data_IF_998553039430
#
_entry.id   IF_998553039430
#
_cell.length_a   1.000
_cell.length_b   1.000
_cell.length_c   1.000
_cell.angle_alpha   90.00
_cell.angle_beta   90.00
_cell.angle_gamma   90.00
#
_symmetry.space_group_name_H-M   'P 1'
#
loop_
_entity.id
_entity.type
_entity.pdbx_description
1 polymer ?
#
# COMPACT_ATOMS: atom_id res chain seq x y z
N UNK A 1 -20.86 19.76 -19.27
CA UNK A 1 -20.89 20.01 -17.81
C UNK A 1 -19.53 19.77 -17.34
N UNK A 2 -19.20 20.61 -16.36
CA UNK A 2 -17.85 20.77 -15.58
C UNK A 2 -17.19 19.59 -14.63
N UNK A 3 -15.77 18.91 -15.12
CA UNK A 3 -15.78 17.96 -14.29
C UNK A 3 -15.15 18.35 -12.91
N UNK A 4 -14.17 18.27 -12.62
CA UNK A 4 -13.52 18.38 -10.86
C UNK A 4 -12.38 18.78 -11.60
N UNK A 5 -12.23 19.80 -10.93
CA UNK A 5 -10.56 20.28 -11.08
C UNK A 5 -9.76 20.37 -10.86
N UNK A 6 -8.58 20.10 -11.03
CA UNK A 6 -7.27 19.18 -10.51
C UNK A 6 -7.18 19.55 -9.37
N UNK A 7 -7.44 20.43 -7.89
CA UNK A 7 -7.35 21.33 -7.00
C UNK A 7 -8.80 20.02 -6.47
N UNK A 8 -9.78 20.54 -6.96
CA UNK A 8 -10.77 19.02 -6.25
C UNK A 8 -10.18 17.73 -6.34
N UNK A 9 -9.54 17.09 -7.21
CA UNK A 9 -9.17 15.78 -7.58
C UNK A 9 -8.08 14.95 -6.49
N UNK A 10 -7.57 16.28 -6.67
CA UNK A 10 -6.09 16.11 -5.70
C UNK A 10 -7.04 16.27 -4.21
N UNK A 11 -7.63 16.73 -3.58
CA UNK A 11 -8.50 16.36 -1.99
C UNK A 11 -8.98 15.81 -2.31
N UNK A 12 -10.06 15.28 -3.18
CA UNK A 12 -10.34 14.46 -2.90
C UNK A 12 -10.40 12.66 -2.88
N UNK A 13 -9.09 12.79 -3.80
CA UNK A 13 -8.01 11.77 -3.43
C UNK A 13 -7.49 11.44 -2.08
N UNK A 14 -6.75 12.91 -1.68
CA UNK A 14 -6.01 12.70 -0.17
C UNK A 14 -7.62 12.12 0.72
N UNK A 15 -8.71 12.68 0.83
CA UNK A 15 -9.78 11.78 1.47
C UNK A 15 -9.85 10.84 1.44
N UNK A 16 -9.75 9.87 -0.02
CA UNK A 16 -10.73 8.90 0.03
C UNK A 16 -9.41 7.68 0.45
N UNK A 17 -7.59 8.29 0.23
CA UNK A 17 -7.24 7.49 0.87
C UNK A 17 -6.85 7.33 2.70
N UNK A 18 -7.74 7.88 2.85
CA UNK A 18 -7.47 8.06 4.77
C UNK A 18 -8.60 7.05 5.30
N UNK A 19 -9.79 6.16 4.01
CA UNK A 19 -11.30 5.98 3.90
C UNK A 19 -10.45 4.52 4.70
N UNK A 20 -11.13 4.05 6.06
CA UNK A 20 -11.22 2.38 5.85
C UNK A 20 -11.20 1.87 4.94
N UNK A 21 -11.00 0.75 4.79
CA UNK A 21 -11.47 -0.26 3.52
C UNK A 21 -12.59 -0.49 3.11
N UNK A 22 -13.41 -0.77 4.12
CA UNK A 22 -14.90 -1.02 4.19
C UNK A 22 -15.95 -0.03 3.43
N UNK A 23 -15.37 1.58 3.73
CA UNK A 23 -16.02 2.44 2.86
C UNK A 23 -15.87 2.81 1.74
N UNK A 24 -14.58 1.99 0.89
CA UNK A 24 -14.03 2.39 -0.42
C UNK A 24 -15.67 1.50 -1.20
N UNK A 25 -15.78 0.30 -1.44
CA UNK A 25 -17.52 0.09 -1.80
C UNK A 25 -18.64 0.48 -1.55
N UNK A 26 -18.64 1.17 -0.40
CA UNK A 26 -20.20 2.50 -0.07
C UNK A 26 -19.35 3.67 -0.91
N UNK A 27 -18.39 4.28 -1.56
CA UNK A 27 -18.15 5.47 -2.27
C UNK A 27 -18.95 4.58 -3.58
N UNK A 28 -18.04 3.65 -4.31
CA UNK A 28 -18.45 3.26 -5.45
C UNK A 28 -19.94 2.94 -5.55
N UNK A 29 -20.56 2.39 -4.69
CA UNK A 29 -22.09 2.34 -4.59
C UNK A 29 -22.78 3.71 -4.75
N UNK A 30 -22.10 4.38 -3.80
CA UNK A 30 -22.89 6.15 -3.91
C UNK A 30 -22.08 6.52 -5.30
N UNK A 31 -21.36 6.71 -5.48
CA UNK A 31 -20.73 7.06 -7.15
C UNK A 31 -21.91 6.33 -8.50
N UNK A 32 -21.99 4.98 -8.35
CA UNK A 32 -22.85 4.55 -9.40
C UNK A 32 -24.42 5.11 -8.89
N UNK A 33 -25.35 5.65 -8.07
CA UNK A 33 -26.12 6.68 -7.98
C UNK A 33 -26.34 7.58 -8.44
N UNK A 34 -25.47 8.44 -8.61
CA UNK A 34 -24.98 9.49 -9.30
C UNK A 34 -24.91 9.74 -10.98
N UNK A 35 -25.51 10.52 -11.18
CA UNK A 35 -25.13 10.74 -12.89
C UNK A 35 -24.10 11.79 -13.53
N UNK A 36 -23.85 12.14 -14.26
CA UNK A 36 -22.56 13.21 -15.04
C UNK A 36 -21.03 12.86 -14.82
N UNK A 37 -20.05 13.49 -15.03
CA UNK A 37 -18.72 13.54 -15.08
C UNK A 37 -18.40 13.50 -13.83
N UNK A 38 -18.92 14.29 -12.92
CA UNK A 38 -18.28 14.37 -11.18
C UNK A 38 -18.05 13.03 -10.53
N UNK A 39 -19.45 12.20 -11.10
CA UNK A 39 -19.76 10.79 -10.40
C UNK A 39 -18.96 9.77 -11.41
N UNK A 40 -18.53 10.01 -12.35
CA UNK A 40 -17.09 9.18 -13.28
C UNK A 40 -15.62 9.32 -12.61
N UNK A 41 -15.40 10.85 -12.38
CA UNK A 41 -14.28 11.07 -12.14
C UNK A 41 -14.27 10.44 -10.13
N UNK A 42 -15.30 10.40 -9.23
CA UNK A 42 -15.25 9.89 -7.84
C UNK A 42 -15.08 8.10 -7.89
N UNK A 43 -15.88 7.54 -8.95
CA UNK A 43 -15.68 6.49 -9.33
C UNK A 43 -14.11 5.79 -9.80
N UNK A 44 -13.39 6.71 -10.90
CA UNK A 44 -12.20 6.62 -11.11
C UNK A 44 -11.21 7.00 -9.88
N UNK A 45 -11.69 7.55 -9.10
CA UNK A 45 -10.77 7.65 -7.95
C UNK A 45 -10.40 6.77 -6.76
N UNK A 46 -11.71 5.99 -6.42
CA UNK A 46 -12.05 4.56 -5.79
C UNK A 46 -11.64 3.95 -6.11
N UNK A 47 -11.56 3.40 -7.94
CA UNK A 47 -10.72 2.17 -8.32
C UNK A 47 -9.69 2.23 -8.15
N UNK A 48 -8.80 3.78 -8.14
CA UNK A 48 -7.50 3.94 -8.51
C UNK A 48 -6.77 3.37 -6.75
N UNK A 49 -7.75 4.09 -5.81
CA UNK A 49 -7.17 3.74 -4.45
C UNK A 49 -7.27 2.09 -4.00
N UNK A 50 -8.61 1.53 -4.99
CA UNK A 50 -8.69 0.08 -4.57
C UNK A 50 -7.51 -1.00 -5.05
N UNK A 51 -7.40 -0.26 -6.21
CA UNK A 51 -6.29 -1.02 -7.03
C UNK A 51 -4.97 -0.93 -6.41
N UNK A 52 -4.73 0.47 -6.05
CA UNK A 52 -3.08 0.54 -4.91
C UNK A 52 -3.26 -0.74 -3.78
N UNK A 53 -4.20 -0.75 -2.91
CA UNK A 53 -4.26 -1.18 -1.61
C UNK A 53 -4.15 -2.34 -2.32
N UNK A 54 -5.00 -3.27 -3.21
CA UNK A 54 -5.00 -4.66 -3.56
C UNK A 54 -3.17 -5.19 -3.95
N UNK A 55 -2.74 -3.99 -4.78
CA UNK A 55 -1.20 -4.14 -5.28
C UNK A 55 -0.27 -4.11 -3.91
N UNK A 56 -0.42 -3.44 -3.12
CA UNK A 56 -0.03 -3.10 -1.81
C UNK A 56 -0.30 -4.60 -1.06
N UNK A 57 -1.44 -5.28 -1.27
CA UNK A 57 -1.58 -6.43 -0.29
C UNK A 57 -0.96 -7.76 -0.93
N UNK A 58 -0.65 -7.63 -2.00
CA UNK A 58 -0.02 -8.60 -2.95
C UNK A 58 1.20 -8.44 -2.31
N UNK A 59 1.96 -7.36 -2.62
CA UNK A 59 3.48 -7.63 -1.88
C UNK A 59 3.58 -7.57 -0.81
N UNK A 60 3.32 -6.65 0.39
CA UNK A 60 3.20 -6.69 1.83
C UNK A 60 1.94 -7.90 2.65
N UNK A 61 1.34 -8.81 2.06
CA UNK A 61 0.64 -9.84 3.17
C UNK A 61 1.35 -10.91 3.07
N UNK A 62 2.25 -11.85 2.36
CA UNK A 62 2.83 -12.44 2.89
C UNK A 62 3.80 -12.60 4.09
N UNK A 63 4.10 -10.72 4.39
CA UNK A 63 4.97 -10.42 5.72
C UNK A 63 3.94 -10.21 7.21
N UNK A 64 2.60 -10.65 6.61
CA UNK A 64 1.76 -10.45 7.55
C UNK A 64 1.65 -11.33 8.69
N UNK A 65 1.94 -12.38 8.49
CA UNK A 65 2.17 -13.16 9.67
C UNK A 65 3.15 -12.98 10.58
N UNK A 66 4.16 -12.46 10.42
CA UNK A 66 5.54 -11.42 10.97
C UNK A 66 4.48 -10.64 12.46
N UNK A 67 3.67 -9.99 12.04
CA UNK A 67 2.72 -8.83 12.73
C UNK A 67 1.88 -9.02 13.58
N UNK A 68 1.17 -10.46 13.30
CA UNK A 68 0.24 -11.52 14.63
C UNK A 68 0.92 -11.67 15.85
N UNK A 69 0.20 -11.91 17.15
CA UNK A 69 0.35 -12.29 18.38
C UNK A 69 0.64 -13.89 17.60
N UNK A 70 1.62 -14.45 18.59
CA UNK A 70 1.77 -15.70 18.53
C UNK A 70 1.72 -16.67 19.58
N UNK A 71 1.24 -17.87 19.53
CA UNK A 71 0.58 -18.81 19.85
C UNK A 71 1.59 -18.77 21.59
N UNK A 72 2.65 -18.61 21.34
CA UNK A 72 3.62 -18.41 22.43
C UNK A 72 3.49 -17.36 23.39
N UNK A 73 2.11 -16.46 23.08
CA UNK A 73 1.79 -15.22 24.06
C UNK A 73 3.18 -14.24 23.64
N UNK A 74 4.11 -14.49 22.88
CA UNK A 74 4.81 -13.44 21.97
C UNK A 74 3.86 -12.66 21.52
N UNK A 75 4.01 -10.97 21.34
CA UNK A 75 3.82 -9.79 21.16
C UNK A 75 4.48 -10.48 19.41
N UNK A 76 3.46 -10.18 18.21
CA UNK A 76 4.12 -9.93 17.09
C UNK A 76 4.97 -8.46 17.08
N UNK A 77 5.31 -8.28 15.55
CA UNK A 77 6.24 -7.05 15.71
C UNK A 77 4.79 -5.84 15.20
N UNK A 78 4.86 -4.55 15.92
CA UNK A 78 3.99 -3.37 15.31
C UNK A 78 4.54 -2.41 14.72
N UNK A 79 3.78 -1.89 13.69
CA UNK A 79 4.18 -0.47 13.58
C UNK A 79 3.01 0.67 13.26
N UNK A 80 3.10 1.76 13.29
CA UNK A 80 2.54 2.74 13.11
C UNK A 80 1.13 2.35 12.25
N UNK A 81 -0.02 3.19 12.03
CA UNK A 81 -0.92 1.75 10.72
C UNK A 81 -0.81 2.84 9.61
N UNK A 82 -0.52 4.20 9.24
CA UNK A 82 -0.50 4.94 8.22
C UNK A 82 1.45 4.30 7.55
N UNK A 83 2.30 3.21 8.42
CA UNK A 83 3.20 2.72 7.66
C UNK A 83 3.40 2.06 6.38
N UNK A 84 2.80 1.31 6.05
CA UNK A 84 2.66 0.61 5.00
C UNK A 84 2.56 1.22 4.17
N UNK A 85 1.33 1.86 4.07
CA UNK A 85 1.12 3.47 2.76
C UNK A 85 2.03 4.13 2.60
N UNK A 86 2.90 4.40 3.60
CA UNK A 86 3.45 5.23 3.37
C UNK A 86 5.32 5.09 2.02
N UNK A 87 5.08 3.81 3.08
CA UNK A 87 6.21 3.02 2.59
C UNK A 87 6.07 2.21 1.22
N UNK A 88 4.82 2.19 1.01
CA UNK A 88 4.33 1.49 -0.20
C UNK A 88 4.84 2.67 -1.38
N UNK A 89 4.25 3.89 -0.65
CA UNK A 89 4.56 5.25 -1.85
C UNK A 89 5.86 5.77 -2.32
N UNK A 90 6.50 5.32 -1.37
CA UNK A 90 8.00 5.51 -1.38
C UNK A 90 9.00 4.64 -2.55
N UNK A 91 8.51 3.36 -1.98
CA UNK A 91 9.15 2.28 -2.92
C UNK A 91 8.93 2.35 -4.17
N UNK A 92 7.55 2.82 -4.79
CA UNK A 92 6.85 2.57 -6.18
C UNK A 92 7.04 4.18 -6.68
N UNK A 93 6.98 4.86 -6.25
CA UNK A 93 7.89 6.08 -6.70
C UNK A 93 8.86 6.32 -7.76
N UNK A 94 9.69 5.15 -8.05
CA UNK A 94 11.11 5.33 -9.06
C UNK A 94 10.17 4.46 -10.55
N UNK A 95 9.40 3.44 -9.68
CA UNK A 95 8.95 2.23 -10.56
C UNK A 95 7.66 1.92 -10.92
N UNK A 96 6.81 3.49 -11.12
CA UNK A 96 5.33 3.31 -11.46
C UNK A 96 5.34 1.92 -12.76
N UNK A 97 5.58 2.03 -13.51
CA UNK A 97 5.80 0.88 -14.50
C UNK A 97 5.51 -0.39 -14.19
N UNK A 98 6.32 -0.99 -13.00
CA UNK A 98 6.00 -2.10 -12.10
C UNK A 98 4.41 -2.50 -11.96
N UNK A 99 3.95 -1.29 -12.01
CA UNK A 99 2.80 -2.01 -10.67
C UNK A 99 2.03 -2.67 -11.61
N UNK A 100 1.48 -2.49 -12.55
CA UNK A 100 0.60 -3.29 -13.67
C UNK A 100 0.88 -4.70 -13.63
N UNK A 101 2.38 -4.90 -13.11
CA UNK A 101 2.47 -6.22 -13.47
C UNK A 101 2.26 -7.61 -11.96
N UNK A 102 1.84 -6.64 -11.36
CA UNK A 102 1.19 -7.25 -9.63
C UNK A 102 0.03 -7.65 -9.95
N UNK A 103 -0.97 -7.14 -11.08
CA UNK A 103 -1.89 -7.14 -11.09
C UNK A 103 -2.13 -9.20 -11.94
N UNK A 104 -1.34 -9.55 -12.17
CA UNK A 104 -1.05 -10.94 -12.91
C UNK A 104 -1.27 -11.72 -11.29
N UNK A 105 -1.72 -13.27 -11.87
CA UNK A 105 -1.33 -14.10 -11.16
C UNK A 105 -0.29 -15.03 -11.49
N UNK A 106 0.98 -14.56 -11.41
CA UNK A 106 2.31 -15.43 -12.40
C UNK A 106 2.85 -14.84 -11.72
N UNK A 107 4.74 -16.02 -11.94
CA UNK A 107 5.62 -15.62 -10.77
C UNK A 107 6.49 -14.77 -11.32
N UNK A 108 6.31 -13.64 -12.41
CA UNK A 108 6.46 -12.30 -12.35
C UNK A 108 5.88 -11.25 -11.44
N UNK A 109 4.64 -11.21 -11.63
CA UNK A 109 3.85 -10.95 -10.08
C UNK A 109 4.34 -10.96 -9.16
N UNK A 110 5.03 -11.92 -8.26
CA UNK A 110 5.91 -12.61 -7.24
C UNK A 110 7.43 -12.01 -7.01
N UNK A 111 8.09 -12.08 -8.36
CA UNK A 111 9.16 -11.59 -8.46
C UNK A 111 9.27 -9.94 -8.12
N UNK A 112 8.26 -9.22 -8.75
CA UNK A 112 7.99 -7.89 -8.94
C UNK A 112 7.29 -7.00 -7.35
N UNK A 113 6.44 -7.92 -6.95
CA UNK A 113 6.23 -7.76 -5.61
C UNK A 113 7.46 -7.77 -4.27
N UNK A 114 8.81 -8.85 -4.44
CA UNK A 114 9.49 -8.73 -3.79
C UNK A 114 10.38 -7.66 -3.90
N UNK A 115 10.53 -7.40 -5.57
CA UNK A 115 11.71 -6.35 -5.60
C UNK A 115 11.00 -5.32 -5.14
N UNK A 116 9.70 -4.98 -4.93
CA UNK A 116 9.39 -3.66 -4.37
C UNK A 116 9.18 -3.90 -2.99
N UNK A 117 9.69 -4.87 -1.82
CA UNK A 117 9.72 -4.87 -0.63
C UNK A 117 10.58 -4.82 -0.37
N UNK A 118 11.91 -4.91 -1.13
CA UNK A 118 13.55 -4.85 -1.40
C UNK A 118 13.48 -2.99 -1.29
N UNK A 119 13.19 -3.09 -2.46
CA UNK A 119 12.71 -1.04 -2.49
C UNK A 119 12.09 -0.49 -1.33
N UNK A 120 11.33 -0.74 -0.40
CA UNK A 120 10.60 -0.36 0.69
C UNK A 120 11.93 -0.57 1.97
N UNK A 121 12.92 -1.16 1.76
CA UNK A 121 13.56 -1.62 2.89
C UNK A 121 14.85 -0.82 2.56
N UNK A 122 15.07 -0.51 1.22
CA UNK A 122 16.13 0.49 0.90
C UNK A 122 15.70 2.07 1.52
N UNK A 123 14.48 2.36 0.79
CA UNK A 123 13.94 3.66 1.06
C UNK A 123 14.07 4.08 2.78
N UNK A 124 13.53 2.73 3.68
CA UNK A 124 13.53 2.89 5.16
C UNK A 124 14.94 2.92 5.81
N UNK A 125 16.07 2.49 5.33
CA UNK A 125 17.31 2.61 5.76
C UNK A 125 18.23 4.20 4.88
N UNK A 126 17.66 3.99 4.02
CA UNK A 126 18.52 5.36 3.53
C UNK A 126 17.69 6.77 3.89
N UNK A 127 16.46 6.44 3.97
CA UNK A 127 15.38 7.77 4.46
C UNK A 127 14.38 7.60 5.09
N UNK A 128 14.51 6.82 6.73
CA UNK A 128 13.67 6.49 7.37
C UNK A 128 12.85 8.17 8.06
N UNK A 129 12.98 8.96 7.81
CA UNK A 129 12.37 10.11 8.47
C UNK A 129 11.37 10.40 7.42
N UNK A 130 11.39 10.35 6.02
CA UNK A 130 10.24 10.17 5.13
C UNK A 130 9.65 9.46 5.30
N UNK A 131 9.45 8.19 5.87
CA UNK A 131 8.60 7.16 5.77
C UNK A 131 7.65 6.94 7.33
N UNK A 132 9.01 7.31 7.81
CA UNK A 132 8.73 7.11 9.93
C UNK A 132 9.56 7.96 10.33
N UNK A 133 9.07 8.68 11.01
CA UNK A 133 10.11 10.12 11.19
C UNK A 133 10.10 9.95 12.83
N UNK A 134 11.12 9.56 13.91
CA UNK A 134 11.55 9.33 15.16
C UNK A 134 11.34 8.42 15.90
N UNK A 135 11.63 7.09 14.31
CA UNK A 135 11.38 6.19 14.70
C UNK A 135 12.86 5.72 15.31
N UNK A 136 12.63 4.80 16.62
CA UNK A 136 14.78 4.26 17.05
C UNK A 136 15.10 3.40 15.66
N UNK A 137 16.31 2.96 15.74
CA UNK A 137 17.40 2.73 14.70
C UNK A 137 17.00 1.18 15.11
N UNK A 138 16.72 0.70 15.71
CA UNK A 138 16.17 -0.82 16.00
C UNK A 138 14.85 -1.11 15.69
N UNK A 139 14.53 -0.59 15.47
CA UNK A 139 13.13 -0.10 14.84
C UNK A 139 12.84 -0.13 13.32
N UNK A 140 13.93 0.69 12.83
CA UNK A 140 13.90 1.04 11.42
C UNK A 140 14.87 -0.52 11.26
N UNK A 141 15.47 -1.33 11.86
CA UNK A 141 16.55 -2.19 11.55
C UNK A 141 15.37 -3.82 11.05
N UNK A 142 14.97 -3.92 12.27
CA UNK A 142 13.84 -4.78 12.40
C UNK A 142 13.30 -4.81 11.14
N UNK A 143 12.51 -3.57 11.03
CA UNK A 143 11.13 -3.68 10.13
C UNK A 143 12.11 -4.34 8.71
N UNK A 144 12.90 -3.38 8.24
CA UNK A 144 14.42 -3.84 7.34
C UNK A 144 14.44 -4.91 7.05
N UNK A 145 15.10 -5.31 7.65
CA UNK A 145 15.07 -7.20 8.16
C UNK A 145 13.81 -8.17 7.98
N UNK A 146 12.38 -7.65 7.96
CA UNK A 146 11.25 -8.17 7.76
C UNK A 146 11.09 -7.79 6.23
N UNK A 147 11.32 -6.75 5.82
CA UNK A 147 11.25 -6.58 4.38
C UNK A 147 11.86 -7.67 3.03
N UNK A 148 13.22 -7.86 3.65
CA UNK A 148 13.95 -7.96 3.12
C UNK A 148 13.53 -10.10 2.93
N UNK A 149 12.56 -10.49 3.93
CA UNK A 149 12.30 -11.85 4.34
C UNK A 149 10.76 -11.97 3.35
N UNK A 150 10.71 -11.37 2.92
CA UNK A 150 9.37 -10.86 1.57
C UNK A 150 9.62 -12.35 0.74
N UNK A 151 10.38 -12.67 -0.21
CA UNK A 151 10.85 -14.02 -0.89
C UNK A 151 10.17 -15.42 -0.05
N UNK A 152 11.03 -15.17 1.08
CA UNK A 152 10.94 -16.63 1.35
C UNK A 152 9.70 -16.80 2.19
N UNK A 153 8.62 -15.30 2.84
CA UNK A 153 7.75 -15.80 3.46
C UNK A 153 6.61 -15.72 2.24
N UNK A 154 6.91 -15.51 1.16
CA UNK A 154 5.96 -15.87 -0.20
C UNK A 154 6.02 -17.09 -0.38
N UNK A 155 7.17 -17.81 -0.31
CA UNK A 155 7.56 -19.47 -0.91
C UNK A 155 6.79 -20.50 0.53
N UNK A 156 6.46 -20.06 1.34
CA UNK A 156 5.51 -20.59 2.42
C UNK A 156 4.58 -20.07 2.60
N UNK A 157 3.81 -20.25 1.54
CA UNK A 157 2.04 -19.70 1.41
C UNK A 157 1.78 -20.74 0.27
#
# INVERSE_FOLDING_TARGET
>A
MADLSVAQRAALAHLIERCPDRALPQLLGLAGTMAGDRAAALRELVEVEQLDRRRREVAFGPLAPLFRPRADALEGLSFPAGLPARLWRAATRGEPELLPQLDRDDDLSRMVADRLCHSAAVVLRDAPETVWPGAAADRIEALTACLDLAPVARRAL
#
